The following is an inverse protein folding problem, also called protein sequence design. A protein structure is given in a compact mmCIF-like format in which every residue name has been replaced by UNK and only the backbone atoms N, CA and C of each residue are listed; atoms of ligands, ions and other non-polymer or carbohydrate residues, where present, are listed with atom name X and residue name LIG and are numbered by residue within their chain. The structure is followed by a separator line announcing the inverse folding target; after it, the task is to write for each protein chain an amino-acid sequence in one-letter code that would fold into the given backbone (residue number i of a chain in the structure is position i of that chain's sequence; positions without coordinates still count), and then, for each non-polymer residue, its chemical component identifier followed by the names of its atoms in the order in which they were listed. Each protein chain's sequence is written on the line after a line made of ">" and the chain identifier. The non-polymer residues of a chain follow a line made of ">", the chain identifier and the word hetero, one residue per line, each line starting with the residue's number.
data_IF_091724658572
#
_entry.id   IF_091724658572
#
_cell.length_a   1.000
_cell.length_b   1.000
_cell.length_c   1.000
_cell.angle_alpha   90.00
_cell.angle_beta   90.00
_cell.angle_gamma   90.00
#
_symmetry.space_group_name_H-M   'P 1'
#
loop_
_entity.id
_entity.type
_entity.pdbx_description
1 polymer ?
#
# COMPACT_ATOMS: atom_id res chain seq x y z
N UNK A 1 15.02 25.73 -4.45
CA UNK A 1 14.45 25.28 -2.71
C UNK A 1 14.40 23.32 -2.53
N UNK A 2 14.70 23.18 -1.97
CA UNK A 2 14.34 21.38 -1.20
C UNK A 2 13.04 21.11 -1.24
N UNK A 3 12.20 20.13 -1.82
CA UNK A 3 11.30 20.17 -1.97
C UNK A 3 10.50 19.98 -0.60
N UNK A 4 11.42 19.50 0.44
CA UNK A 4 10.88 19.05 1.99
C UNK A 4 10.74 20.09 2.62
N UNK A 5 11.72 21.35 2.18
CA UNK A 5 11.45 22.73 2.83
C UNK A 5 10.18 23.40 1.86
N UNK A 6 10.09 23.21 1.00
CA UNK A 6 8.56 23.66 0.33
C UNK A 6 7.62 23.16 1.31
N UNK A 7 7.34 21.64 1.57
CA UNK A 7 6.31 21.20 2.31
C UNK A 7 6.23 21.52 3.67
N UNK A 8 7.53 21.64 4.08
CA UNK A 8 7.65 22.17 6.09
C UNK A 8 6.92 23.55 5.97
N UNK A 9 6.99 24.66 5.01
CA UNK A 9 6.82 25.62 5.01
C UNK A 9 5.51 25.94 4.84
N UNK A 10 4.86 24.67 3.91
CA UNK A 10 3.33 24.93 3.73
C UNK A 10 2.50 23.82 4.29
N UNK A 11 2.69 23.07 4.91
CA UNK A 11 1.94 22.23 5.41
C UNK A 11 1.66 22.88 7.16
N UNK A 12 0.44 23.51 7.07
CA UNK A 12 0.14 24.13 8.01
C UNK A 12 -1.00 23.91 8.76
N UNK A 13 -0.68 23.48 11.07
CA UNK A 13 -1.99 22.57 11.26
C UNK A 13 -3.08 23.57 10.47
N UNK A 14 -4.03 22.08 10.45
CA UNK A 14 -5.48 22.73 10.88
C UNK A 14 -6.14 22.77 8.46
N UNK A 15 -5.45 23.58 7.89
CA UNK A 15 -5.41 23.73 6.46
C UNK A 15 -6.29 22.51 5.79
N UNK A 16 -5.81 21.13 6.53
CA UNK A 16 -5.74 19.54 5.31
C UNK A 16 -5.29 19.81 4.19
N UNK A 17 -5.00 20.45 3.65
CA UNK A 17 -3.74 20.53 2.16
C UNK A 17 -3.64 19.59 1.68
N UNK A 18 -3.21 18.15 2.19
CA UNK A 18 -2.64 16.87 1.93
C UNK A 18 -3.35 15.66 1.74
N UNK A 19 -3.20 14.81 0.45
CA UNK A 19 -3.55 13.64 0.30
C UNK A 19 -2.10 13.08 1.38
N UNK A 20 -2.11 11.76 1.57
CA UNK A 20 -0.95 11.44 1.79
C UNK A 20 -1.16 9.83 0.69
N UNK A 21 -0.47 9.76 -0.03
CA UNK A 21 -0.28 8.36 -0.78
C UNK A 21 0.79 7.10 -0.02
N UNK A 22 0.39 6.28 0.93
CA UNK A 22 1.25 5.27 1.58
C UNK A 22 1.55 3.49 1.09
N UNK A 23 2.07 3.12 0.31
CA UNK A 23 2.19 1.83 0.47
C UNK A 23 2.80 1.38 0.96
N UNK A 24 3.55 -0.10 0.75
CA UNK A 24 3.95 -1.17 1.30
C UNK A 24 5.26 -0.57 2.28
N UNK A 25 6.15 0.07 1.58
CA UNK A 25 7.14 0.59 2.50
C UNK A 25 7.40 1.43 3.83
N UNK A 26 5.70 2.12 3.70
CA UNK A 26 5.54 2.59 5.49
C UNK A 26 5.43 1.71 6.31
N UNK A 27 5.24 0.28 6.09
CA UNK A 27 4.57 -0.86 6.82
C UNK A 27 6.18 -1.63 7.55
N UNK A 28 7.67 -1.03 7.21
CA UNK A 28 8.50 -1.89 7.00
C UNK A 28 9.08 -1.85 8.47
N UNK A 29 8.53 -0.37 9.25
CA UNK A 29 9.39 -0.83 10.41
C UNK A 29 8.43 -1.36 11.86
N UNK A 30 7.42 -1.38 11.30
CA UNK A 30 6.19 -2.38 12.21
C UNK A 30 6.64 -3.75 11.78
N UNK A 31 7.86 -4.15 11.41
CA UNK A 31 7.83 -5.83 10.49
C UNK A 31 7.33 -6.25 9.94
N UNK A 32 6.23 -5.50 8.98
CA UNK A 32 5.38 -5.99 7.95
C UNK A 32 6.57 -6.23 7.07
N UNK A 33 6.24 -7.46 5.98
CA UNK A 33 7.03 -7.49 5.07
C UNK A 33 6.50 -6.84 3.55
N UNK A 34 7.30 -6.39 2.74
CA UNK A 34 7.24 -5.87 1.41
C UNK A 34 6.74 -6.39 0.92
N UNK A 35 6.38 -6.59 -0.23
CA UNK A 35 5.61 -7.46 -1.84
C UNK A 35 6.91 -8.07 -2.26
N UNK A 36 8.14 -7.81 -1.71
CA UNK A 36 9.51 -8.51 -2.27
C UNK A 36 9.87 -9.28 -1.49
N UNK A 37 9.67 -9.47 0.23
CA UNK A 37 9.96 -10.07 0.89
C UNK A 37 8.82 -11.20 1.27
N UNK A 38 7.51 -10.94 0.81
CA UNK A 38 6.06 -11.67 0.80
C UNK A 38 6.59 -12.50 -1.19
N UNK A 39 7.01 -12.53 -1.80
CA UNK A 39 7.65 -13.13 -2.91
C UNK A 39 8.63 -14.23 -2.70
N UNK A 40 9.86 -13.66 -1.58
CA UNK A 40 10.87 -14.44 -1.29
C UNK A 40 10.41 -15.66 -0.65
N UNK A 41 9.42 -15.49 0.94
CA UNK A 41 8.91 -16.56 1.67
C UNK A 41 7.96 -17.14 0.62
N UNK A 42 7.55 -16.73 -0.22
CA UNK A 42 6.54 -17.70 -1.60
C UNK A 42 7.75 -18.48 -2.16
N UNK A 43 8.89 -18.17 -2.60
CA UNK A 43 9.86 -18.45 -3.87
C UNK A 43 10.31 -20.25 -2.51
N UNK A 44 10.90 -19.10 -1.02
CA UNK A 44 11.03 -20.83 -0.05
C UNK A 44 9.76 -21.76 -0.13
N UNK A 45 8.84 -21.50 0.12
CA UNK A 45 8.09 -22.69 0.14
C UNK A 45 7.99 -23.73 -1.21
N UNK A 46 8.34 -22.94 -2.36
CA UNK A 46 8.03 -23.35 -3.91
C UNK A 46 9.21 -24.02 -3.56
N UNK A 47 10.47 -23.60 -3.05
CA UNK A 47 11.87 -24.63 -3.41
C UNK A 47 12.10 -25.43 -2.79
N UNK A 48 11.54 -25.38 -0.80
CA UNK A 48 11.11 -26.57 -0.17
C UNK A 48 10.26 -27.62 -0.82
N UNK A 49 9.31 -27.92 -1.42
CA UNK A 49 8.49 -28.25 -1.85
C UNK A 49 9.05 -29.04 -3.18
N UNK A 50 10.41 -28.49 -3.89
CA UNK A 50 10.84 -29.12 -5.13
C UNK A 50 11.79 -30.12 -4.49
N UNK A 51 12.73 -29.37 -3.32
CA UNK A 51 13.71 -30.12 -2.71
C UNK A 51 13.06 -30.89 -1.16
N UNK A 52 12.70 -32.00 -1.27
CA UNK A 52 12.17 -32.49 -0.02
C UNK A 52 12.85 -32.98 1.39
N UNK A 53 13.93 -33.34 0.56
CA UNK A 53 15.46 -33.84 0.99
C UNK A 53 16.22 -32.37 1.96
N UNK A 54 15.83 -31.24 1.86
CA UNK A 54 16.13 -30.21 2.30
C UNK A 54 15.46 -29.66 3.62
N UNK A 55 16.29 -29.62 4.81
CA UNK A 55 16.24 -29.00 5.68
C UNK A 55 15.94 -27.56 5.85
N UNK A 56 14.97 -26.92 6.07
CA UNK A 56 14.17 -25.52 6.27
C UNK A 56 15.17 -24.74 7.11
N UNK A 57 15.64 -24.90 7.93
CA UNK A 57 16.65 -24.20 9.00
C UNK A 57 17.99 -24.27 8.39
N UNK A 58 18.23 -24.91 7.22
CA UNK A 58 19.84 -24.85 6.64
C UNK A 58 19.64 -23.95 5.23
N UNK A 59 18.52 -23.53 4.48
CA UNK A 59 18.11 -22.95 3.28
C UNK A 59 18.56 -21.42 3.97
N UNK A 60 19.25 -20.74 3.33
CA UNK A 60 19.55 -19.25 3.69
C UNK A 60 19.19 -18.61 2.60
N UNK A 61 18.70 -17.10 3.01
CA UNK A 61 17.65 -16.30 2.23
C UNK A 61 18.65 -16.19 0.81
N UNK A 62 19.62 -16.40 0.85
CA UNK A 62 20.32 -15.99 -0.17
C UNK A 62 20.58 -17.18 -1.22
N UNK A 63 20.36 -18.22 -0.81
CA UNK A 63 20.44 -19.45 -1.66
C UNK A 63 18.88 -19.15 -2.63
N UNK A 64 18.17 -19.23 -1.59
CA UNK A 64 16.53 -18.81 -2.38
C UNK A 64 16.26 -17.53 -3.31
N UNK A 65 16.67 -16.43 -3.49
CA UNK A 65 17.13 -15.09 -3.65
C UNK A 65 17.85 -15.89 -5.01
N UNK A 66 19.19 -16.39 -5.28
CA UNK A 66 19.97 -17.08 -6.23
C UNK A 66 19.33 -17.74 -7.17
N UNK A 67 18.41 -18.82 -6.57
CA UNK A 67 17.29 -20.08 -7.02
C UNK A 67 16.23 -19.28 -7.84
N UNK A 68 15.92 -17.81 -7.06
CA UNK A 68 14.58 -17.90 -7.63
C UNK A 68 15.39 -16.94 -8.62
N UNK A 69 16.14 -15.91 -8.76
CA UNK A 69 16.52 -15.22 -10.04
C UNK A 69 16.78 -16.40 -11.23
N UNK A 70 17.40 -17.49 -11.36
CA UNK A 70 17.72 -18.65 -11.94
C UNK A 70 16.55 -19.28 -12.69
N UNK A 71 15.36 -19.39 -11.97
CA UNK A 71 13.65 -19.98 -12.05
C UNK A 71 13.38 -18.82 -13.00
N UNK A 72 11.80 -19.84 -13.60
CA UNK A 72 11.36 -19.10 -14.40
C UNK A 72 10.29 -18.03 -13.88
N UNK A 73 9.92 -18.47 -12.03
CA UNK A 73 9.18 -17.63 -11.44
C UNK A 73 9.85 -15.77 -11.61
N UNK A 74 11.51 -15.67 -12.02
CA UNK A 74 12.31 -14.64 -11.75
C UNK A 74 11.27 -13.45 -12.35
N UNK A 75 10.41 -13.97 -13.52
CA UNK A 75 9.64 -13.23 -14.63
C UNK A 75 8.24 -13.12 -14.02
N UNK A 76 8.00 -13.45 -12.85
CA UNK A 76 6.39 -13.42 -12.73
C UNK A 76 6.08 -12.34 -11.53
N UNK A 77 5.12 -11.21 -11.81
CA UNK A 77 5.39 -10.52 -10.65
C UNK A 77 3.80 -11.04 -9.57
N UNK A 78 4.72 -10.27 -8.37
CA UNK A 78 4.32 -11.16 -6.99
C UNK A 78 2.69 -11.79 -6.70
N UNK A 79 2.08 -10.75 -7.70
CA UNK A 79 0.48 -11.06 -7.78
C UNK A 79 0.44 -12.62 -8.34
N UNK A 80 1.20 -12.84 -9.18
CA UNK A 80 1.02 -13.95 -9.99
C UNK A 80 1.62 -15.23 -9.29
N UNK A 81 2.60 -14.78 -8.54
CA UNK A 81 3.17 -16.23 -7.56
C UNK A 81 2.47 -16.32 -6.76
N UNK A 82 1.89 -15.40 -5.89
CA UNK A 82 0.91 -15.53 -4.96
C UNK A 82 -0.59 -16.45 -5.62
N UNK A 83 -0.84 -15.64 -6.31
CA UNK A 83 -2.24 -16.19 -6.81
C UNK A 83 -2.35 -17.51 -7.30
N UNK A 84 -1.01 -17.72 -7.71
CA UNK A 84 -0.80 -19.16 -8.45
C UNK A 84 -0.80 -20.51 -6.90
N UNK A 85 -0.08 -20.00 -5.89
CA UNK A 85 -0.23 -20.82 -4.48
C UNK A 85 -1.46 -20.54 -4.08
N UNK A 86 -1.83 -19.53 -4.22
CA UNK A 86 -3.53 -19.53 -3.09
C UNK A 86 -4.21 -19.24 -4.23
N UNK A 87 -5.01 -20.46 -4.53
CA UNK A 87 -6.32 -19.78 -5.49
C UNK A 87 -7.41 -19.60 -5.24
N UNK A 88 -8.16 -19.51 -3.91
CA UNK A 88 -9.27 -18.59 -3.36
C UNK A 88 -9.06 -17.83 -3.05
N UNK A 89 -9.95 -17.26 -2.81
CA UNK A 89 -9.60 -15.45 -2.02
C UNK A 89 -9.85 -15.81 -0.81
N UNK A 90 -10.56 -17.13 0.00
CA UNK A 90 -10.39 -17.50 1.27
C UNK A 90 -8.88 -17.87 1.27
N UNK A 91 -7.99 -18.82 0.80
CA UNK A 91 -7.32 -18.79 0.76
C UNK A 91 -5.93 -17.37 1.08
N UNK A 92 -6.05 -16.56 0.20
CA UNK A 92 -5.50 -15.84 0.05
C UNK A 92 -5.58 -14.68 1.48
N UNK A 93 -6.74 -14.60 1.55
CA UNK A 93 -7.17 -14.01 2.80
C UNK A 93 -6.38 -14.57 4.28
N UNK A 94 -6.62 -16.26 4.37
CA UNK A 94 -5.83 -16.52 5.19
C UNK A 94 -4.51 -16.31 5.17
N UNK A 95 -3.72 -16.13 4.39
CA UNK A 95 -2.36 -16.00 4.10
C UNK A 95 -1.74 -14.65 4.76
N UNK A 96 -2.62 -13.59 4.11
CA UNK A 96 -2.40 -12.20 4.62
C UNK A 96 -2.63 -12.32 6.30
N UNK A 97 -3.70 -12.59 6.44
CA UNK A 97 -4.09 -12.33 7.74
C UNK A 97 -2.78 -12.85 8.55
N UNK A 98 -2.13 -14.39 8.22
CA UNK A 98 -1.35 -14.96 9.11
C UNK A 98 0.23 -13.83 8.88
N UNK A 99 0.45 -13.31 7.90
CA UNK A 99 1.69 -12.71 7.98
C UNK A 99 1.15 -11.30 8.20
N UNK A 100 0.09 -10.44 7.92
CA UNK A 100 0.30 -8.72 8.43
C UNK A 100 -0.79 -8.39 8.82
N UNK A 101 -1.89 -9.70 9.99
CA UNK A 101 -2.53 -9.33 11.08
C UNK A 101 -2.39 -9.00 12.23
N UNK A 102 -1.13 -9.01 12.51
CA UNK A 102 -1.11 -8.79 14.24
C UNK A 102 0.19 -8.08 14.25
N UNK A 103 0.80 -7.15 13.83
CA UNK A 103 1.74 -6.30 13.72
C UNK A 103 1.46 -4.87 14.94
N UNK A 104 1.82 -4.26 15.32
CA UNK A 104 1.96 -2.84 15.66
C UNK A 104 2.03 -1.71 15.16
N UNK A 105 1.49 -0.65 15.34
CA UNK A 105 2.15 0.21 14.04
C UNK A 105 3.69 1.03 14.23
N UNK A 106 4.30 0.94 13.50
CA UNK A 106 5.48 1.17 13.27
C UNK A 106 5.33 2.84 13.47
N UNK A 107 6.82 3.41 13.44
CA UNK A 107 6.87 5.21 14.03
C UNK A 107 6.36 5.70 12.66
N UNK A 108 6.49 5.24 11.10
CA UNK A 108 5.89 5.97 10.23
C UNK A 108 4.52 5.81 10.46
N UNK A 109 3.66 5.18 10.60
CA UNK A 109 2.33 4.90 10.61
C UNK A 109 1.91 5.96 12.28
N UNK A 110 2.68 5.94 13.26
CA UNK A 110 2.19 6.80 13.95
C UNK A 110 2.59 8.73 13.72
N UNK A 111 3.87 8.88 13.13
CA UNK A 111 4.32 10.03 12.05
C UNK A 111 2.92 10.16 11.91
N UNK A 112 2.70 9.80 10.41
CA UNK A 112 1.70 9.83 9.62
C UNK A 112 0.03 10.21 10.57
N UNK A 113 -0.31 9.38 11.92
CA UNK A 113 -0.96 9.79 12.99
C UNK A 113 -1.03 11.27 13.34
N UNK A 114 -0.35 11.76 13.57
CA UNK A 114 0.65 12.74 13.87
C UNK A 114 -0.07 14.29 13.20
N UNK A 115 0.19 13.65 11.94
CA UNK A 115 0.16 14.62 10.76
C UNK A 115 -1.51 14.77 10.45
N UNK A 116 -2.36 13.69 10.75
CA UNK A 116 -3.18 13.81 10.72
C UNK A 116 -4.56 14.44 11.56
N UNK A 117 -3.64 14.03 12.62
CA UNK A 117 -4.22 14.86 14.25
C UNK A 117 -3.86 16.21 14.15
N UNK A 118 -3.17 16.84 13.37
CA UNK A 118 -2.49 18.45 13.47
C UNK A 118 -3.53 18.69 12.17
N UNK A 119 -4.37 17.88 11.77
CA UNK A 119 -4.63 18.43 10.56
C UNK A 119 -4.51 18.96 9.37
N UNK A 120 -2.84 18.68 9.01
CA UNK A 120 -2.37 18.39 7.76
C UNK A 120 -2.65 17.75 6.87
N UNK A 121 -3.15 16.25 7.04
CA UNK A 121 -4.23 15.69 6.11
C UNK A 121 -5.79 15.85 5.73
N UNK A 122 -5.90 16.06 4.75
CA UNK A 122 -7.60 15.87 4.21
C UNK A 122 -7.55 13.92 4.50
N UNK A 123 -7.22 13.40 3.94
CA UNK A 123 -7.26 12.16 3.72
C UNK A 123 -6.08 10.94 3.59
N UNK A 124 -5.81 9.85 3.45
CA UNK A 124 -5.35 9.00 3.43
C UNK A 124 -5.66 8.00 2.25
N UNK A 125 -4.71 7.60 1.30
CA UNK A 125 -4.76 6.73 0.64
C UNK A 125 -3.84 5.41 0.40
N UNK A 126 -3.75 4.18 1.00
CA UNK A 126 -2.82 3.29 1.10
C UNK A 126 -3.49 1.83 0.23
N UNK A 127 -2.37 1.48 -0.44
CA UNK A 127 -2.28 -0.15 -1.43
C UNK A 127 -2.13 -1.30 0.16
N UNK A 128 -1.86 -0.56 1.49
CA UNK A 128 -1.23 -1.87 2.47
C UNK A 128 -2.57 -2.39 2.58
N UNK A 129 -2.85 -3.60 2.64
CA UNK A 129 -3.90 -4.55 3.30
C UNK A 129 -3.57 -4.53 5.21
N UNK A 130 -2.78 -4.07 5.90
CA UNK A 130 -2.92 -3.74 7.03
C UNK A 130 -3.23 -3.35 8.13
N UNK A 131 -3.38 -3.63 8.66
CA UNK A 131 -4.67 -2.24 9.77
C UNK A 131 -3.53 -1.15 10.87
N UNK A 132 -2.52 -1.18 10.48
CA UNK A 132 -1.82 -0.06 11.21
C UNK A 132 -1.87 1.00 11.03
N UNK A 133 -2.11 1.18 10.15
CA UNK A 133 -2.11 3.09 9.76
C UNK A 133 -3.90 3.69 10.50
N UNK A 134 -4.55 2.71 10.19
CA UNK A 134 -6.02 2.63 11.07
C UNK A 134 -5.64 2.65 12.63
N UNK A 135 -4.72 1.64 12.86
CA UNK A 135 -4.79 1.41 14.58
C UNK A 135 -3.83 2.62 15.05
N UNK A 136 -2.54 3.36 14.22
CA UNK A 136 -1.91 4.39 14.59
C UNK A 136 -3.15 5.83 15.08
N UNK A 137 -3.91 5.99 13.70
CA UNK A 137 -4.81 6.69 13.71
C UNK A 137 -5.90 6.69 15.29
N UNK A 138 -5.81 5.92 15.48
CA UNK A 138 -6.67 5.39 16.92
C UNK A 138 -6.35 5.91 17.83
N UNK A 139 -4.88 5.18 17.70
CA UNK A 139 -3.94 5.63 19.09
C UNK A 139 -4.18 7.06 19.93
N UNK A 140 -3.83 8.13 18.47
CA UNK A 140 -4.53 9.72 18.99
C UNK A 140 -5.45 10.09 19.06
N UNK A 141 -6.64 9.45 19.19
CA UNK A 141 -7.71 9.68 19.73
C UNK A 141 -8.90 9.99 18.54
N UNK A 142 -8.15 9.78 17.23
CA UNK A 142 -8.64 9.70 15.86
C UNK A 142 -9.84 9.15 15.63
N UNK A 143 -11.32 9.45 15.02
CA UNK A 143 -12.44 8.36 14.46
C UNK A 143 -11.98 8.21 13.27
N UNK A 144 -11.84 7.29 12.69
CA UNK A 144 -11.50 6.56 11.56
C UNK A 144 -12.64 6.20 10.45
N UNK A 145 -12.46 6.43 9.25
CA UNK A 145 -13.08 5.66 8.64
C UNK A 145 -12.55 5.33 7.05
N UNK A 146 -12.69 3.62 6.77
CA UNK A 146 -12.20 2.86 6.08
C UNK A 146 -12.98 2.77 5.22
N UNK A 147 -12.38 3.20 3.77
CA UNK A 147 -13.24 3.52 2.24
C UNK A 147 -12.38 1.74 1.24
N UNK A 148 -12.70 0.77 1.62
CA UNK A 148 -11.99 -0.43 1.27
C UNK A 148 -12.94 -0.99 -0.35
N UNK A 149 -14.33 -0.45 -0.37
CA UNK A 149 -14.96 -1.04 -1.42
C UNK A 149 -15.84 0.13 -2.21
N UNK A 150 -16.66 -0.20 -2.95
CA UNK A 150 -17.70 0.19 -3.76
C UNK A 150 -19.04 0.44 -2.85
N UNK A 151 -19.21 -0.25 -2.47
CA UNK A 151 -20.71 -0.35 -1.35
C UNK A 151 -20.43 0.88 0.17
N UNK A 152 -19.12 0.39 0.34
CA UNK A 152 -18.85 1.93 1.54
C UNK A 152 -18.85 2.82 1.06
N UNK A 153 -18.10 3.48 -0.08
CA UNK A 153 -18.01 4.34 -0.79
C UNK A 153 -18.92 5.06 -1.03
N UNK A 154 -20.11 4.73 -2.00
CA UNK A 154 -21.34 4.94 -2.13
C UNK A 154 -22.56 5.83 -1.22
N UNK A 155 -22.07 4.66 0.19
CA UNK A 155 -22.67 4.58 1.27
C UNK A 155 -22.29 5.84 2.32
N UNK A 156 -21.32 6.81 1.67
CA UNK A 156 -20.33 7.51 2.30
C UNK A 156 -20.82 8.95 2.49
N UNK A 157 -20.52 9.22 3.39
CA UNK A 157 -21.00 11.50 3.41
C UNK A 157 -19.87 11.79 2.43
N UNK A 158 -19.95 13.16 1.52
CA UNK A 158 -19.36 13.87 1.21
C UNK A 158 -17.66 14.26 2.27
N UNK A 159 -16.51 13.89 1.39
CA UNK A 159 -15.40 14.47 2.39
C UNK A 159 -15.29 15.67 3.02
N UNK A 160 -16.24 16.86 2.78
CA UNK A 160 -16.34 17.86 3.29
C UNK A 160 -17.13 18.28 4.05
N UNK A 161 -17.86 17.17 4.64
CA UNK A 161 -18.41 17.35 5.82
C UNK A 161 -18.17 15.94 6.61
N UNK A 162 -16.83 14.82 6.11
CA UNK A 162 -16.72 13.80 7.13
C UNK A 162 -15.60 14.66 8.22
N UNK A 163 -16.30 14.41 9.39
CA UNK A 163 -15.03 15.07 10.40
C UNK A 163 -13.95 13.76 10.78
N UNK A 164 -14.31 12.78 10.72
CA UNK A 164 -13.42 11.28 10.76
C UNK A 164 -12.19 11.13 9.54
N UNK A 165 -11.35 10.62 10.13
CA UNK A 165 -9.81 10.79 9.16
C UNK A 165 -10.35 9.48 8.11
N UNK A 166 -10.09 10.22 7.16
CA UNK A 166 -10.68 9.04 5.95
C UNK A 166 -9.47 8.13 5.27
N UNK A 167 -9.54 6.95 5.06
CA UNK A 167 -7.98 6.10 4.56
C UNK A 167 -8.72 5.04 3.61
N UNK A 168 -8.47 5.64 2.67
CA UNK A 168 -9.36 4.82 1.10
C UNK A 168 -8.09 3.83 1.11
N UNK A 169 -8.77 2.70 0.80
CA UNK A 169 -7.99 1.25 0.45
C UNK A 169 -8.72 0.98 -1.01
N UNK A 170 -8.17 1.28 -1.83
CA UNK A 170 -8.60 0.50 -3.55
C UNK A 170 -8.29 -0.96 -3.08
N UNK A 171 -7.09 -1.54 -2.63
CA UNK A 171 -7.37 -3.36 -2.58
C UNK A 171 -7.27 -4.11 -2.05
N UNK A 172 -8.64 -3.68 -1.07
CA UNK A 172 -9.54 -4.11 -0.08
C UNK A 172 -8.24 -3.77 1.84
N UNK A 173 -9.22 -4.64 2.74
CA UNK A 173 -8.80 -4.85 3.75
C UNK A 173 -8.42 -5.95 4.51
N UNK A 174 -7.49 -6.37 5.77
CA UNK A 174 -7.73 -7.89 6.10
C UNK A 174 -9.29 -7.34 7.00
N UNK A 175 -9.55 -8.59 6.88
CA UNK A 175 -10.73 -9.01 7.55
C UNK A 175 -12.42 -8.50 7.09
N UNK A 176 -12.09 -7.54 6.35
CA UNK A 176 -13.32 -7.45 5.26
C UNK A 176 -13.27 -6.89 3.84
N UNK A 177 -14.33 -8.31 3.53
CA UNK A 177 -14.55 -8.34 1.82
C UNK A 177 -13.44 -9.19 1.17
N UNK A 178 -13.18 -8.82 -0.11
CA UNK A 178 -12.55 -9.70 -0.80
C UNK A 178 -11.14 -8.54 -1.50
N UNK A 179 -9.58 -9.28 -0.67
CA UNK A 179 -8.37 -8.46 -1.31
C UNK A 179 -8.46 -8.54 -2.96
N UNK A 180 -8.03 -7.22 -3.17
CA UNK A 180 -7.56 -7.50 -4.72
C UNK A 180 -6.20 -7.25 -5.14
N UNK A 181 -5.91 -8.48 -5.21
CA UNK A 181 -4.82 -8.77 -5.04
C UNK A 181 -3.89 -9.53 -6.42
N UNK A 182 -4.90 -10.25 -6.96
CA UNK A 182 -4.39 -10.60 -8.37
C UNK A 182 -4.17 -9.70 -9.63
N UNK A 183 -3.06 -10.33 -10.59
CA UNK A 183 -2.94 -9.34 -11.79
C UNK A 183 -3.80 -8.69 -12.80
N UNK A 184 -5.08 -9.13 -12.40
CA UNK A 184 -6.20 -8.07 -13.24
C UNK A 184 -6.86 -7.54 -12.34
N UNK A 185 -6.79 -7.23 -10.96
CA UNK A 185 -7.08 -6.61 -9.77
C UNK A 185 -5.98 -5.30 -10.00
N UNK A 186 -5.16 -5.70 -10.25
CA UNK A 186 -4.10 -4.67 -10.24
C UNK A 186 -3.68 -3.92 -11.48
N UNK A 187 -4.98 -4.28 -12.64
CA UNK A 187 -4.77 -3.53 -13.86
C UNK A 187 -5.40 -2.02 -13.60
N UNK A 188 -6.57 -2.31 -12.87
CA UNK A 188 -7.73 -1.29 -13.13
C UNK A 188 -8.00 -1.74 -11.71
N UNK A 189 -9.16 0.44 -11.27
CA UNK A 189 -9.65 0.13 -10.15
C UNK A 189 -10.98 0.18 -10.68
N UNK A 190 -11.84 -0.43 -9.38
CA UNK A 190 -13.37 0.10 -9.71
C UNK A 190 -13.94 1.74 -10.73
N UNK A 191 -14.69 1.70 -11.17
CA UNK A 191 -14.86 3.01 -11.88
C UNK A 191 -15.07 4.16 -10.78
N UNK A 192 -15.68 3.90 -9.79
CA UNK A 192 -16.48 4.84 -8.56
C UNK A 192 -15.27 5.14 -8.13
N UNK A 193 -14.48 4.33 -7.56
CA UNK A 193 -12.81 4.24 -6.68
C UNK A 193 -11.81 5.26 -7.39
N UNK A 194 -11.90 4.61 -8.78
CA UNK A 194 -11.13 5.24 -9.70
C UNK A 194 -11.20 6.76 -9.87
N UNK A 195 -12.96 6.90 -9.98
CA UNK A 195 -13.38 8.69 -10.15
C UNK A 195 -13.10 9.61 -8.70
N UNK A 196 -13.37 8.91 -7.33
CA UNK A 196 -12.71 9.66 -6.16
C UNK A 196 -11.58 9.88 -5.93
N UNK A 197 -10.77 9.04 -6.23
CA UNK A 197 -9.44 8.86 -6.03
C UNK A 197 -8.65 10.37 -6.84
N UNK A 198 -8.95 9.89 -8.42
CA UNK A 198 -8.71 11.51 -9.49
C UNK A 198 -9.31 12.86 -8.47
N UNK A 199 -9.97 12.77 -8.35
CA UNK A 199 -10.86 13.56 -7.75
C UNK A 199 -10.22 14.17 -6.58
N UNK A 200 -9.82 13.27 -5.67
CA UNK A 200 -9.39 13.64 -3.98
C UNK A 200 -7.58 14.30 -4.85
N UNK A 201 -7.15 13.63 -5.54
CA UNK A 201 -5.37 14.06 -5.90
C UNK A 201 -5.71 15.33 -7.15
N UNK A 202 -6.75 15.61 -7.38
CA UNK A 202 -6.71 17.28 -7.96
C UNK A 202 -7.25 18.15 -7.53
N UNK A 203 -7.71 18.24 -6.31
CA UNK A 203 -8.17 19.04 -5.27
C UNK A 203 -6.89 19.27 -4.66
N UNK A 204 -5.85 18.01 -4.39
CA UNK A 204 -5.06 18.55 -2.77
C UNK A 204 -3.70 18.21 -3.67
N UNK A 205 -2.83 18.93 -2.58
CA UNK A 205 -1.30 18.42 -3.17
C UNK A 205 -1.34 16.99 -2.30
N UNK A 206 -0.69 16.53 -2.81
CA UNK A 206 0.13 15.00 -2.68
C UNK A 206 1.22 14.65 -1.74
N UNK A 207 1.43 13.69 -0.97
CA UNK A 207 2.53 13.64 0.09
C UNK A 207 2.88 12.28 -0.48
N UNK A 208 3.92 11.06 -1.58
CA UNK A 208 3.59 10.04 -1.67
C UNK A 208 5.11 9.52 -1.18
N UNK A 209 4.81 8.19 -0.33
CA UNK A 209 5.89 7.31 0.23
C UNK A 209 5.40 5.97 0.46
N UNK A 210 6.46 5.58 0.68
CA UNK A 210 6.54 3.68 0.92
C UNK A 210 6.42 2.95 -0.34
N UNK A 211 5.75 3.46 -1.41
CA UNK A 211 4.67 3.19 -2.67
C UNK A 211 6.21 3.00 -3.62
N UNK A 212 6.29 1.47 -4.44
CA UNK A 212 7.36 1.20 -5.72
C UNK A 212 6.42 1.65 -6.80
N UNK A 213 5.66 2.03 -7.27
CA UNK A 213 4.63 2.35 -8.25
C UNK A 213 4.96 0.88 -9.29
N UNK A 214 4.37 -0.04 -9.07
CA UNK A 214 4.26 -1.38 -9.99
C UNK A 214 3.06 -1.79 -10.23
N UNK A 215 1.63 -0.56 -9.70
CA UNK A 215 0.83 -1.06 -9.61
C UNK A 215 0.18 0.02 -10.82
N UNK A 216 -0.59 -1.17 -12.05
CA UNK A 216 -1.07 -0.22 -13.27
C UNK A 216 -2.18 0.54 -13.16
N UNK A 217 -3.16 0.25 -12.16
CA UNK A 217 -4.30 1.01 -11.83
C UNK A 217 -4.44 2.01 -11.07
N UNK A 218 -3.25 2.01 -9.97
CA UNK A 218 -2.63 3.38 -9.35
C UNK A 218 -1.64 4.26 -10.11
N UNK A 219 -0.85 3.70 -11.12
CA UNK A 219 -0.04 4.61 -11.63
C UNK A 219 -1.20 5.39 -12.48
N UNK A 220 -2.38 4.55 -13.01
CA UNK A 220 -3.07 5.51 -14.16
C UNK A 220 -3.80 6.97 -13.19
N UNK A 221 -4.18 6.65 -12.02
CA UNK A 221 -4.88 7.08 -11.23
C UNK A 221 -3.67 8.58 -11.07
N UNK A 222 -2.65 8.35 -10.56
CA UNK A 222 -1.62 9.55 -10.09
C UNK A 222 -0.92 9.73 -11.38
N UNK A 223 -1.27 9.50 -12.72
CA UNK A 223 -1.05 10.07 -13.86
C UNK A 223 -1.90 10.89 -14.51
N UNK A 224 -3.52 10.76 -14.23
CA UNK A 224 -4.29 11.69 -14.42
C UNK A 224 -4.40 12.91 -14.05
N UNK A 225 -3.44 13.10 -13.10
CA UNK A 225 -2.99 13.96 -12.43
C UNK A 225 -2.19 15.10 -13.10
N UNK A 226 -1.40 14.68 -13.97
CA UNK A 226 -0.43 15.51 -15.04
C UNK A 226 -0.72 17.18 -15.50
N UNK A 227 -1.61 17.77 -15.31
CA UNK A 227 -2.06 18.68 -15.39
C UNK A 227 -1.66 19.76 -13.78
N UNK A 228 -0.93 19.15 -12.77
CA UNK A 228 -1.08 19.95 -11.02
C UNK A 228 0.24 19.78 -10.76
N UNK A 229 1.17 18.81 -10.70
CA UNK A 229 1.98 18.40 -10.31
C UNK A 229 3.17 19.63 -10.86
N UNK A 230 3.96 20.35 -9.88
CA UNK A 230 5.26 20.97 -9.88
C UNK A 230 6.18 19.67 -9.99
N UNK A 231 6.97 19.88 -10.84
CA UNK A 231 8.06 20.06 -11.24
C UNK A 231 9.06 19.16 -10.16
N UNK A 232 9.26 18.31 -9.57
CA UNK A 232 10.37 17.57 -8.67
C UNK A 232 10.05 16.76 -7.37
N UNK A 233 8.93 16.72 -7.63
CA UNK A 233 9.05 15.27 -6.45
C UNK A 233 8.67 14.02 -6.94
N UNK A 234 8.80 13.88 -7.64
CA UNK A 234 9.16 11.92 -7.94
C UNK A 234 10.95 12.35 -8.30
N UNK A 235 11.26 11.56 -7.55
CA UNK A 235 12.94 10.95 -8.21
C UNK A 235 12.77 10.10 -9.51
N UNK A 236 13.49 10.18 -9.90
CA UNK A 236 13.91 9.76 -11.56
C UNK A 236 13.62 8.54 -11.06
N UNK A 237 12.46 7.51 -11.76
CA UNK A 237 12.86 5.85 -11.69
C UNK A 237 13.77 5.46 -11.66
N UNK A 238 14.98 4.78 -10.75
CA UNK A 238 16.22 4.01 -10.94
C UNK A 238 15.56 2.94 -11.81
N UNK A 239 15.75 3.76 -13.40
CA UNK A 239 16.12 2.55 -14.50
C UNK A 239 17.61 2.07 -14.29
N UNK A 240 17.98 0.95 -13.41
CA UNK A 240 19.02 -0.22 -13.56
C UNK A 240 18.66 -0.78 -12.70
N UNK A 241 18.14 -2.05 -13.01
CA UNK A 241 18.07 -3.44 -12.84
C UNK A 241 19.00 -3.92 -13.98
N UNK A 242 20.29 -4.40 -14.23
CA UNK A 242 20.65 -5.23 -14.92
C UNK A 242 20.60 -6.77 -14.01
#
# INVERSE_FOLDING_TARGET
>A
MNSLIRLAANALPGEKKYILFAGAGVSKDAGIPTAWDLMLETAKYIYLNAHPDQDEREVTSKEIEDWFFDSEYAKMEYAEIVGGIYATPSEQQGFFEKILGKHEPGNAHRIIAEMARRGILRAIITTNFDPCLENALKETGQEVQVIANDDVLENTEPLIHCKKVRVYKPHGTLGEGVLRNTPRDLESLSPLMERELIRLLSEHGVIIIGYSGRDPGILNVLSSRKKYILPNVLGEPRTTLR
#
